data_IF_153764913975
#
_entry.id   IF_153764913975
#
_cell.length_a   1.000
_cell.length_b   1.000
_cell.length_c   1.000
_cell.angle_alpha   90.00
_cell.angle_beta   90.00
_cell.angle_gamma   90.00
#
_symmetry.space_group_name_H-M   'P 1'
#
loop_
_entity.id
_entity.type
_entity.pdbx_description
1 polymer ?
#
# COMPACT_ATOMS: atom_id res chain seq x y z
N UNK A 1 19.18 2.20 -0.24
CA UNK A 1 19.85 1.85 -1.20
C UNK A 1 19.16 1.50 -2.44
N UNK A 2 19.42 1.32 -3.57
CA UNK A 2 19.00 0.78 -4.85
C UNK A 2 19.81 -0.21 -5.34
N UNK A 3 19.02 -1.64 -5.62
CA UNK A 3 19.33 -2.44 -6.18
C UNK A 3 18.11 -3.54 -7.33
N UNK A 4 18.87 -4.37 -8.25
CA UNK A 4 18.11 -4.76 -9.06
C UNK A 4 17.88 -6.69 -9.44
N UNK A 5 18.29 -7.25 -7.57
CA UNK A 5 18.70 -8.06 -7.76
C UNK A 5 19.58 -9.49 -8.62
N UNK A 6 20.75 -8.16 -8.91
CA UNK A 6 21.46 -8.85 -10.16
C UNK A 6 22.63 -9.43 -9.67
N UNK A 7 23.69 -10.50 -10.30
CA UNK A 7 25.01 -10.53 -10.19
C UNK A 7 25.84 -9.63 -9.64
N UNK A 8 26.10 -8.50 -10.01
CA UNK A 8 26.68 -7.69 -9.85
C UNK A 8 25.98 -6.39 -9.02
N UNK A 9 24.82 -6.85 -8.23
CA UNK A 9 23.53 -6.04 -7.38
C UNK A 9 24.52 -6.42 -5.81
N UNK A 10 24.85 -8.12 -5.89
CA UNK A 10 25.25 -8.57 -4.78
C UNK A 10 26.70 -8.76 -4.78
N UNK A 11 27.42 -8.26 -5.67
CA UNK A 11 28.86 -8.10 -4.80
C UNK A 11 29.00 -6.62 -5.19
N UNK A 12 28.25 -5.49 -5.26
CA UNK A 12 28.40 -4.09 -4.93
C UNK A 12 27.76 -4.20 -3.64
N UNK A 13 26.90 -4.88 -3.30
CA UNK A 13 26.07 -4.69 -2.05
C UNK A 13 27.23 -5.85 -0.48
N UNK A 14 27.70 -6.99 -1.13
CA UNK A 14 28.93 -7.32 -0.34
C UNK A 14 29.82 -6.36 0.04
N UNK A 15 30.47 -5.27 -0.92
CA UNK A 15 31.56 -4.77 -0.68
C UNK A 15 31.14 -3.92 0.40
N UNK A 16 29.67 -3.52 0.17
CA UNK A 16 29.62 -2.45 1.09
C UNK A 16 28.80 -3.21 2.60
N UNK A 17 28.48 -4.05 2.77
CA UNK A 17 28.26 -4.95 3.59
C UNK A 17 29.59 -5.18 5.11
N UNK A 18 30.76 -5.36 3.65
CA UNK A 18 32.16 -5.33 4.76
C UNK A 18 32.54 -3.64 5.27
N UNK A 19 32.12 -2.75 4.61
CA UNK A 19 32.51 -1.82 5.40
C UNK A 19 31.84 -1.53 6.95
N UNK A 20 32.63 -1.54 8.13
CA UNK A 20 32.04 -1.29 9.39
C UNK A 20 31.38 0.22 9.77
N UNK A 21 31.53 0.90 9.09
CA UNK A 21 30.91 2.34 8.71
C UNK A 21 29.43 2.32 8.22
N UNK A 22 29.89 1.74 6.78
CA UNK A 22 28.42 1.66 6.46
C UNK A 22 27.10 0.45 6.97
N UNK A 23 27.55 -0.60 6.98
CA UNK A 23 26.89 -1.54 7.74
C UNK A 23 25.90 -1.36 8.68
N UNK A 24 26.37 -0.22 9.35
CA UNK A 24 25.87 0.30 10.82
C UNK A 24 24.56 1.42 10.17
N UNK A 25 24.38 1.87 9.65
CA UNK A 25 23.85 3.19 9.05
C UNK A 25 22.10 1.99 8.63
N UNK A 26 21.17 2.71 9.42
CA UNK A 26 19.77 2.42 9.19
C UNK A 26 19.69 3.16 7.53
N UNK A 27 19.27 1.81 6.46
CA UNK A 27 18.95 2.47 5.27
C UNK A 27 17.87 1.40 4.37
N UNK A 28 17.46 2.36 4.11
CA UNK A 28 15.74 0.84 3.41
C UNK A 28 16.80 0.43 2.03
N UNK A 29 16.47 -0.68 2.17
CA UNK A 29 16.62 -1.31 0.89
C UNK A 29 15.56 -1.09 -0.50
N UNK A 30 15.91 -0.44 -1.53
CA UNK A 30 14.72 -0.25 -2.47
C UNK A 30 15.54 -1.12 -3.54
N UNK A 31 14.48 -2.29 -4.08
CA UNK A 31 14.60 -3.31 -5.00
C UNK A 31 13.88 -3.04 -6.23
N UNK A 32 14.31 -1.98 -7.25
CA UNK A 32 13.71 -1.24 -8.40
C UNK A 32 14.19 -2.42 -9.34
N UNK A 33 13.02 -2.23 -10.20
CA UNK A 33 13.12 -2.81 -11.91
C UNK A 33 13.98 -2.01 -12.66
N UNK A 34 15.12 -2.30 -13.30
CA UNK A 34 15.73 -1.35 -14.10
C UNK A 34 15.33 -0.85 -15.43
N UNK A 35 15.62 -0.11 -16.09
CA UNK A 35 15.22 0.51 -17.56
C UNK A 35 14.61 -0.61 -18.28
N UNK A 36 15.10 -1.45 -18.24
CA UNK A 36 14.90 -2.86 -19.59
C UNK A 36 13.41 -3.82 -18.62
N UNK A 37 13.19 -3.65 -17.39
CA UNK A 37 12.20 -4.28 -16.77
C UNK A 37 12.76 -6.00 -16.39
N UNK A 38 13.27 -6.17 -16.00
CA UNK A 38 14.39 -7.24 -15.86
C UNK A 38 15.08 -7.34 -14.56
N UNK A 39 14.67 -8.04 -14.01
CA UNK A 39 15.17 -8.11 -12.19
C UNK A 39 16.03 -9.22 -12.20
N UNK A 40 17.08 -9.26 -11.72
CA UNK A 40 17.88 -10.48 -11.89
C UNK A 40 19.08 -10.85 -12.86
N UNK A 41 19.18 -9.87 -13.12
CA UNK A 41 19.91 -9.90 -14.69
C UNK A 41 21.36 -10.80 -14.24
N UNK A 42 22.25 -11.59 -15.12
CA UNK A 42 22.75 -12.22 -14.86
C UNK A 42 22.87 -13.50 -14.28
N UNK A 43 21.94 -13.75 -13.87
CA UNK A 43 21.75 -14.82 -12.43
C UNK A 43 21.02 -15.76 -13.61
N UNK A 44 21.13 -17.21 -13.60
CA UNK A 44 20.28 -18.12 -14.23
C UNK A 44 19.11 -18.18 -12.85
N UNK A 45 17.94 -18.28 -13.02
CA UNK A 45 17.42 -18.66 -12.55
C UNK A 45 16.34 -19.87 -12.49
N UNK A 46 16.47 -20.84 -11.95
CA UNK A 46 15.71 -22.28 -11.60
C UNK A 46 14.31 -21.87 -11.18
N UNK A 47 13.34 -22.61 -12.49
CA UNK A 47 11.91 -22.05 -11.85
C UNK A 47 11.36 -23.90 -11.94
N UNK A 48 10.22 -24.24 -11.05
CA UNK A 48 9.40 -25.25 -11.11
C UNK A 48 8.39 -25.48 -12.57
N UNK A 49 8.37 -27.26 -12.94
CA UNK A 49 7.43 -27.08 -13.49
C UNK A 49 5.87 -26.03 -13.90
N UNK A 50 5.78 -26.00 -12.98
CA UNK A 50 4.50 -24.90 -12.78
C UNK A 50 5.01 -23.53 -13.36
N UNK A 51 6.04 -23.37 -13.57
CA UNK A 51 6.46 -21.73 -13.66
C UNK A 51 7.40 -20.56 -12.62
N UNK A 52 6.94 -21.03 -11.05
CA UNK A 52 7.79 -20.51 -9.98
C UNK A 52 9.14 -20.25 -9.83
N UNK A 53 9.47 -19.86 -9.61
CA UNK A 53 10.81 -19.55 -8.89
C UNK A 53 11.11 -20.60 -7.67
N UNK A 54 12.13 -21.58 -8.38
CA UNK A 54 12.79 -22.61 -7.14
C UNK A 54 13.49 -22.61 -6.03
N UNK A 55 12.81 -21.95 -4.97
CA UNK A 55 13.46 -21.86 -3.72
C UNK A 55 13.55 -23.21 -2.81
N UNK A 56 15.06 -23.38 -2.15
CA UNK A 56 16.03 -22.55 -2.11
C UNK A 56 17.17 -22.70 -3.66
N UNK A 57 17.70 -21.87 -3.87
CA UNK A 57 19.07 -22.02 -5.04
C UNK A 57 20.21 -20.59 -4.58
N UNK A 58 20.98 -21.13 -5.13
CA UNK A 58 22.60 -20.55 -4.85
C UNK A 58 22.26 -18.98 -4.94
N UNK A 59 21.86 -18.37 -6.11
CA UNK A 59 21.85 -17.02 -5.64
C UNK A 59 20.88 -16.41 -4.60
N UNK A 60 19.94 -17.09 -4.45
CA UNK A 60 18.90 -16.56 -2.94
C UNK A 60 20.04 -16.91 -1.91
N UNK A 61 20.64 -17.47 -1.60
CA UNK A 61 21.71 -18.16 -0.79
C UNK A 61 23.09 -16.72 -0.29
N UNK A 62 23.46 -16.44 -1.88
CA UNK A 62 24.45 -15.74 -1.92
C UNK A 62 23.11 -14.02 -1.54
N UNK A 63 22.27 -13.69 -1.84
CA UNK A 63 21.52 -12.71 -0.93
C UNK A 63 21.16 -12.88 0.21
N UNK A 64 21.05 -13.85 1.37
CA UNK A 64 20.59 -14.42 2.59
C UNK A 64 22.32 -13.84 3.12
N UNK A 65 23.63 -14.27 2.77
CA UNK A 65 24.85 -13.92 3.53
C UNK A 65 24.64 -13.00 3.25
N UNK A 66 24.26 -11.86 1.89
CA UNK A 66 24.87 -10.42 2.16
C UNK A 66 24.01 -10.01 3.23
N UNK A 67 22.59 -10.28 2.91
CA UNK A 67 21.74 -9.27 3.69
C UNK A 67 21.68 -9.53 5.44
N UNK A 68 22.45 -10.81 5.76
CA UNK A 68 22.59 -11.16 6.92
C UNK A 68 23.68 -10.27 7.78
N UNK A 69 24.60 -9.64 7.10
CA UNK A 69 25.59 -8.62 7.45
C UNK A 69 25.47 -7.53 7.60
N UNK A 70 24.23 -6.55 6.97
CA UNK A 70 23.23 -5.79 6.84
C UNK A 70 22.25 -5.55 8.10
N UNK A 71 22.47 -5.73 9.72
CA UNK A 71 22.18 -5.73 10.08
C UNK A 71 20.82 -4.58 10.42
N UNK A 72 21.23 -4.04 10.07
CA UNK A 72 20.21 -2.46 10.33
C UNK A 72 19.25 -2.05 9.29
N UNK A 73 19.41 -3.16 7.80
CA UNK A 73 18.45 -3.21 7.16
C UNK A 73 17.14 -4.03 7.56
N UNK A 74 16.04 -2.86 7.76
CA UNK A 74 14.51 -3.60 8.13
C UNK A 74 13.47 -2.88 7.54
N UNK A 75 14.09 -2.21 6.15
CA UNK A 75 13.50 -1.48 5.39
C UNK A 75 13.55 -2.03 4.36
N UNK A 76 12.07 -2.74 3.33
CA UNK A 76 12.40 -3.24 1.92
C UNK A 76 11.07 -2.53 1.06
N UNK A 77 11.60 -1.79 0.08
CA UNK A 77 10.62 -1.71 -0.90
C UNK A 77 11.33 -2.13 -2.26
N UNK A 78 9.90 -2.80 -2.96
CA UNK A 78 10.26 -3.26 -4.42
C UNK A 78 9.15 -2.38 -5.27
N UNK A 79 9.84 -1.76 -6.23
CA UNK A 79 9.38 -0.77 -6.80
C UNK A 79 9.42 -0.83 -8.12
N UNK A 80 8.71 -0.99 -9.54
CA UNK A 80 8.36 -1.13 -10.77
C UNK A 80 8.00 0.10 -11.08
N UNK A 81 9.09 0.85 -11.98
CA UNK A 81 8.58 2.04 -12.56
C UNK A 81 7.60 2.64 -13.99
N UNK A 82 7.37 0.92 -14.62
CA UNK A 82 6.98 0.60 -15.92
C UNK A 82 5.71 -0.10 -15.60
N UNK A 83 4.83 -0.15 -16.45
CA UNK A 83 3.54 -1.03 -16.26
C UNK A 83 3.13 -1.96 -16.70
N UNK A 84 4.30 -2.77 -17.60
CA UNK A 84 4.42 -3.84 -18.66
C UNK A 84 5.00 -4.52 -18.07
N UNK A 85 5.05 -5.75 -17.74
CA UNK A 85 6.50 -6.98 -17.17
C UNK A 85 6.15 -7.64 -18.12
N UNK A 86 7.32 -7.40 -18.65
CA UNK A 86 9.00 -8.47 -19.86
C UNK A 86 7.93 -10.00 -20.03
N UNK A 87 7.95 -10.15 -21.26
CA UNK A 87 7.64 -11.70 -21.37
C UNK A 87 9.36 -12.74 -21.34
N UNK A 88 9.95 -11.84 -21.44
CA UNK A 88 11.51 -13.12 -21.08
C UNK A 88 11.55 -13.62 -19.49
N UNK A 89 11.41 -15.31 -19.99
CA UNK A 89 11.44 -15.89 -18.33
C UNK A 89 12.50 -15.56 -18.00
N UNK A 90 13.77 -15.72 -18.73
CA UNK A 90 15.18 -15.64 -18.25
C UNK A 90 15.71 -15.06 -17.46
N UNK A 91 14.67 -13.83 -16.59
CA UNK A 91 14.74 -13.02 -15.82
C UNK A 91 13.87 -13.32 -14.59
N UNK A 92 13.85 -12.88 -13.36
CA UNK A 92 13.11 -12.68 -12.24
C UNK A 92 12.03 -11.80 -12.75
N UNK A 93 10.29 -12.15 -12.73
CA UNK A 93 9.57 -11.27 -12.99
C UNK A 93 8.95 -10.64 -11.52
N UNK A 94 8.30 -10.00 -11.10
CA UNK A 94 7.97 -8.95 -9.87
C UNK A 94 7.34 -9.81 -8.79
N UNK A 95 6.92 -11.16 -9.32
CA UNK A 95 6.51 -11.78 -8.23
C UNK A 95 7.12 -12.89 -7.70
N UNK A 96 8.46 -13.46 -8.94
CA UNK A 96 9.37 -13.92 -8.08
C UNK A 96 10.47 -12.87 -8.13
N UNK A 97 10.66 -11.44 -7.34
CA UNK A 97 11.11 -10.83 -7.15
C UNK A 97 10.65 -10.31 -5.36
N UNK A 98 9.02 -10.47 -5.26
CA UNK A 98 8.36 -10.50 -4.33
C UNK A 98 8.71 -11.62 -3.31
N UNK A 99 9.12 -13.11 -4.49
CA UNK A 99 8.95 -14.34 -3.42
C UNK A 99 10.35 -14.48 -3.38
N UNK A 100 11.54 -14.17 -3.88
CA UNK A 100 12.77 -14.24 -3.42
C UNK A 100 13.22 -13.01 -2.31
N UNK A 101 12.50 -11.94 -1.91
CA UNK A 101 12.55 -10.93 -0.96
C UNK A 101 11.82 -11.52 1.00
N UNK A 102 10.71 -12.19 0.21
CA UNK A 102 10.43 -12.24 1.44
C UNK A 102 10.50 -13.75 1.92
N UNK A 103 11.38 -14.82 0.76
CA UNK A 103 12.06 -15.56 1.24
C UNK A 103 13.15 -15.65 2.41
N UNK A 104 14.16 -14.51 1.84
CA UNK A 104 15.20 -14.29 2.39
C UNK A 104 14.72 -13.44 3.94
N UNK A 105 13.69 -12.32 4.32
CA UNK A 105 13.35 -11.68 4.92
C UNK A 105 12.80 -13.37 6.13
N UNK A 106 11.85 -14.01 5.87
CA UNK A 106 11.80 -15.59 6.46
C UNK A 106 13.02 -15.99 6.87
N UNK A 107 13.58 -16.46 6.19
CA UNK A 107 14.63 -17.58 6.27
C UNK A 107 15.72 -16.81 7.68
N UNK A 108 15.76 -15.72 7.23
CA UNK A 108 16.63 -14.91 8.20
C UNK A 108 16.55 -14.43 9.75
N UNK A 109 14.53 -14.63 9.28
CA UNK A 109 14.15 -14.04 10.76
C UNK A 109 14.02 -12.05 10.85
N UNK A 110 14.71 -11.55 9.82
CA UNK A 110 14.37 -10.07 10.01
C UNK A 110 13.74 -9.23 10.04
N UNK A 111 13.93 -8.55 11.02
CA UNK A 111 12.63 -7.75 12.03
C UNK A 111 12.23 -6.54 11.14
N UNK A 112 11.55 -6.87 9.75
CA UNK A 112 11.16 -5.94 9.01
C UNK A 112 10.28 -4.65 10.19
N UNK A 113 10.76 -3.50 9.44
CA UNK A 113 9.75 -2.28 10.39
C UNK A 113 8.80 -1.65 9.58
N UNK A 114 9.44 -1.57 8.27
CA UNK A 114 8.38 -1.14 6.98
C UNK A 114 8.55 -2.12 5.35
N UNK A 115 7.48 -2.05 5.09
CA UNK A 115 8.11 -2.86 3.45
C UNK A 115 6.83 -2.28 2.72
N UNK A 116 6.90 -2.12 1.60
CA UNK A 116 6.68 -1.43 0.05
C UNK A 116 6.75 -2.74 -1.05
N UNK A 117 5.17 -2.50 -1.54
CA UNK A 117 5.24 -3.12 -3.25
C UNK A 117 4.65 -1.70 -3.75
N UNK A 118 5.08 -1.60 -4.80
CA UNK A 118 5.29 0.06 -5.42
C UNK A 118 5.32 -0.46 -6.96
N UNK A 119 3.99 -1.19 -7.49
CA UNK A 119 3.97 -1.42 -8.96
C UNK A 119 3.28 -0.70 -9.79
N UNK A 120 2.36 0.47 -9.27
CA UNK A 120 1.52 1.84 -9.72
C UNK A 120 2.88 2.82 -10.01
N UNK A 121 3.33 2.92 -11.18
CA UNK A 121 4.01 4.30 -11.74
C UNK A 121 3.01 5.55 -11.01
N UNK A 122 3.09 6.77 -10.60
CA UNK A 122 2.75 7.56 -9.82
C UNK A 122 1.77 8.18 -10.77
N UNK A 123 0.56 8.58 -11.11
CA UNK A 123 -0.09 9.25 -11.73
C UNK A 123 -0.69 8.01 -12.94
N UNK A 124 -0.47 6.51 -13.11
CA UNK A 124 -0.75 5.89 -13.94
C UNK A 124 -2.03 5.06 -13.47
N UNK A 125 -2.99 4.56 -14.23
CA UNK A 125 -4.27 4.05 -14.26
C UNK A 125 -4.08 2.31 -14.63
N UNK A 126 -4.39 1.26 -14.10
CA UNK A 126 -4.37 -0.22 -14.35
C UNK A 126 -3.26 -1.16 -15.10
N UNK A 127 -3.65 -2.16 -15.21
CA UNK A 127 -2.53 -3.14 -15.62
C UNK A 127 -1.50 -3.68 -15.11
N UNK A 128 -1.53 -2.86 -13.67
CA UNK A 128 -0.33 -3.18 -12.43
C UNK A 128 -0.58 -4.93 -11.84
N UNK A 129 -1.07 -5.63 -12.84
CA UNK A 129 -1.56 -6.80 -12.23
C UNK A 129 -0.46 -7.62 -11.43
N UNK A 130 -0.50 -8.70 -10.12
CA UNK A 130 0.30 -9.34 -9.91
C UNK A 130 -0.13 -10.95 -10.14
N UNK A 131 0.84 -11.52 -10.71
CA UNK A 131 0.31 -12.99 -11.15
C UNK A 131 0.97 -13.53 -9.65
N UNK A 132 -0.20 -13.48 -8.88
CA UNK A 132 -0.40 -14.13 -7.78
C UNK A 132 -0.27 -15.89 -7.45
N UNK A 133 -0.91 -16.25 -8.12
CA UNK A 133 -0.88 -17.97 -8.99
C UNK A 133 0.88 -17.97 -8.02
N UNK A 134 1.57 -17.75 -8.48
CA UNK A 134 3.28 -17.80 -7.83
C UNK A 134 3.71 -17.57 -6.78
N UNK A 135 3.08 -16.99 -5.80
CA UNK A 135 3.13 -16.63 -4.38
C UNK A 135 2.45 -17.34 -3.66
N UNK A 136 2.76 -18.78 -2.68
CA UNK A 136 2.24 -19.21 -1.95
C UNK A 136 2.07 -18.77 -0.55
N UNK A 137 0.80 -18.29 -0.81
CA UNK A 137 0.02 -18.22 0.82
C UNK A 137 0.70 -18.70 2.16
N UNK A 138 0.61 -19.74 1.91
CA UNK A 138 1.03 -20.83 3.12
C UNK A 138 2.70 -20.36 3.22
N UNK A 139 3.60 -19.80 2.57
CA UNK A 139 4.65 -19.12 3.05
C UNK A 139 4.96 -18.08 3.67
N UNK A 140 3.60 -17.84 3.98
CA UNK A 140 3.45 -16.50 5.10
C UNK A 140 3.21 -16.60 6.29
N UNK A 141 2.87 -18.15 6.52
CA UNK A 141 2.39 -19.11 7.71
C UNK A 141 3.87 -19.80 8.24
N UNK A 142 4.88 -19.33 7.53
CA UNK A 142 6.24 -19.93 8.13
C UNK A 142 6.53 -18.98 9.64
N UNK A 143 6.92 -20.11 10.82
CA UNK A 143 7.41 -18.95 11.48
C UNK A 143 8.60 -18.05 11.53
N UNK A 144 9.26 -18.30 10.53
CA UNK A 144 10.14 -17.14 10.48
C UNK A 144 9.96 -15.61 9.97
N UNK A 145 8.80 -15.89 8.65
CA UNK A 145 7.64 -15.14 8.16
C UNK A 145 7.34 -13.84 9.55
N UNK A 146 6.45 -14.89 10.31
CA UNK A 146 5.58 -14.10 11.17
C UNK A 146 6.24 -14.02 12.12
N UNK A 147 7.72 -14.37 12.97
CA UNK A 147 8.13 -13.73 13.44
C UNK A 147 9.20 -12.60 13.16
N UNK A 148 9.86 -12.62 11.69
CA UNK A 148 9.90 -11.18 11.08
C UNK A 148 8.86 -10.24 11.02
N UNK A 149 7.85 -10.33 10.65
CA UNK A 149 6.65 -9.86 10.61
C UNK A 149 6.22 -9.51 11.52
N UNK A 150 5.94 -9.32 12.83
CA UNK A 150 5.58 -8.97 13.51
C UNK A 150 5.93 -7.58 14.29
N UNK A 151 6.77 -6.92 13.45
CA UNK A 151 7.68 -6.47 14.00
C UNK A 151 7.17 -4.82 12.84
N UNK A 152 6.62 -5.16 11.73
CA UNK A 152 5.97 -4.22 10.74
C UNK A 152 5.43 -3.25 11.36
N UNK A 153 5.44 -1.77 10.71
CA UNK A 153 5.02 -0.07 11.37
C UNK A 153 4.48 -0.16 10.32
N UNK A 154 4.93 0.51 9.30
CA UNK A 154 4.53 0.60 8.27
C UNK A 154 4.75 -0.22 7.11
N UNK A 155 3.02 -0.87 5.99
CA UNK A 155 3.24 -1.28 5.09
C UNK A 155 2.15 -0.52 4.12
N UNK A 156 2.51 -0.39 2.65
CA UNK A 156 2.29 0.03 1.79
C UNK A 156 2.15 -0.77 0.96
N UNK A 157 1.37 -0.71 -0.07
CA UNK A 157 0.76 -2.10 -1.06
C UNK A 157 -0.11 -1.35 -2.43
N UNK A 158 0.64 -0.70 -3.14
CA UNK A 158 0.33 -0.24 -4.85
C UNK A 158 0.71 -1.20 -5.79
N UNK A 159 -0.76 -1.67 -5.75
CA UNK A 159 -0.49 -2.83 -7.51
C UNK A 159 -1.88 -3.57 -7.75
N UNK A 160 -2.38 -3.60 -8.75
CA UNK A 160 -3.77 -4.09 -9.23
C UNK A 160 -4.45 -5.06 -8.36
N UNK A 161 -5.47 -5.22 -7.58
CA UNK A 161 -6.41 -6.00 -6.83
C UNK A 161 -7.13 -6.68 -7.44
N UNK A 162 -6.93 -7.10 -8.15
CA UNK A 162 -8.31 -7.63 -9.33
C UNK A 162 -7.32 -8.68 -10.35
N UNK A 163 -8.49 -9.78 -11.02
CA UNK A 163 -8.05 -10.31 -12.39
C UNK A 163 -9.36 -10.88 -12.87
N UNK A 164 -9.14 -11.06 -14.20
CA UNK A 164 -10.01 -11.50 -15.15
C UNK A 164 -10.82 -13.06 -14.36
N UNK A 165 -9.48 -13.48 -14.50
CA UNK A 165 -9.46 -15.04 -13.84
C UNK A 165 -9.75 -14.98 -12.14
N UNK A 166 -11.16 -15.22 -11.96
CA UNK A 166 -11.93 -15.20 -10.39
C UNK A 166 -10.97 -15.73 -9.53
N UNK A 167 -10.14 -17.56 -9.89
CA UNK A 167 -9.48 -17.68 -8.73
C UNK A 167 -8.24 -17.20 -8.41
N UNK A 168 -7.64 -16.33 -9.32
CA UNK A 168 -6.45 -15.56 -9.31
C UNK A 168 -6.59 -13.95 -8.29
N UNK A 169 -7.48 -13.28 -8.70
CA UNK A 169 -8.46 -12.34 -7.68
C UNK A 169 -8.73 -12.81 -6.43
N UNK A 170 -9.19 -14.00 -5.83
CA UNK A 170 -9.46 -14.09 -4.79
C UNK A 170 -8.03 -14.88 -4.24
N UNK A 171 -7.13 -14.88 -4.97
CA UNK A 171 -5.72 -15.68 -3.95
C UNK A 171 -4.91 -13.98 -3.77
N UNK A 172 -5.18 -13.23 -4.57
CA UNK A 172 -4.43 -12.09 -4.30
C UNK A 172 -5.39 -10.96 -2.95
N UNK A 173 -6.39 -11.78 -3.03
CA UNK A 173 -7.02 -10.56 -1.87
C UNK A 173 -6.72 -11.31 -0.44
N UNK A 174 -6.53 -12.78 -0.78
CA UNK A 174 -5.99 -13.26 -0.01
C UNK A 174 -4.71 -13.36 0.74
N UNK A 175 -3.98 -12.87 0.01
CA UNK A 175 -2.66 -12.75 0.21
C UNK A 175 -2.44 -11.12 0.80
N UNK A 176 -3.48 -10.18 -0.15
CA UNK A 176 -2.97 -9.13 0.85
C UNK A 176 -3.60 -8.75 1.95
N UNK A 177 -4.51 -9.90 2.60
CA UNK A 177 -5.19 -9.61 4.04
C UNK A 177 -4.03 -10.40 5.36
N UNK A 178 -3.63 -11.69 4.64
CA UNK A 178 -2.27 -12.29 5.03
C UNK A 178 -1.26 -11.13 5.57
N UNK A 179 -0.90 -10.49 4.44
CA UNK A 179 0.32 -9.58 4.31
C UNK A 179 -0.16 -8.57 5.68
N UNK A 180 -1.55 -8.39 5.43
CA UNK A 180 -2.45 -7.40 6.89
C UNK A 180 -2.02 -7.68 8.43
N UNK A 181 -2.60 -9.16 8.48
CA UNK A 181 -2.88 -9.82 9.93
C UNK A 181 -1.81 -9.75 10.47
N UNK A 182 -0.78 -9.85 9.93
CA UNK A 182 0.73 -10.80 10.62
C UNK A 182 1.03 -9.68 11.58
N UNK A 183 1.35 -8.17 11.43
CA UNK A 183 1.80 -7.20 11.68
C UNK A 183 1.14 -6.96 13.11
N UNK A 184 1.76 -6.89 14.23
CA UNK A 184 0.98 -6.93 15.64
C UNK A 184 0.82 -5.55 15.99
N UNK A 185 2.28 -4.41 15.54
CA UNK A 185 1.95 -3.44 15.34
C UNK A 185 1.86 -2.05 14.50
N UNK A 186 1.33 -2.57 13.76
CA UNK A 186 1.22 -1.81 12.46
C UNK A 186 0.62 -0.34 12.50
N UNK A 187 1.34 0.40 12.56
CA UNK A 187 0.98 2.06 12.51
C UNK A 187 0.36 2.71 11.57
N UNK A 188 0.58 2.43 10.15
CA UNK A 188 0.48 2.98 8.91
C UNK A 188 0.49 2.10 7.80
N UNK A 189 -0.79 2.09 7.46
CA UNK A 189 -1.88 1.30 6.08
C UNK A 189 -1.56 1.95 5.09
N UNK A 190 -0.99 1.81 4.04
CA UNK A 190 -1.50 2.09 2.86
C UNK A 190 -1.69 1.12 1.39
N UNK A 191 -3.25 1.48 0.85
CA UNK A 191 -3.44 0.18 0.02
C UNK A 191 -4.24 1.20 -1.10
N UNK A 192 -3.35 0.84 -2.40
CA UNK A 192 -4.19 1.25 -3.23
C UNK A 192 -4.26 -0.04 -4.53
N UNK A 193 -5.97 0.09 -4.44
CA UNK A 193 -6.39 -1.07 -5.10
C UNK A 193 -5.96 -0.94 -6.62
N UNK A 194 -6.00 0.16 -6.99
CA UNK A 194 -5.66 0.40 -8.90
C UNK A 194 -6.82 0.07 -9.33
N UNK A 195 -8.27 0.02 -8.79
CA UNK A 195 -9.46 0.12 -10.01
C UNK A 195 -10.01 -1.41 -9.51
N UNK A 196 -9.13 -2.11 -8.73
CA UNK A 196 -9.10 -3.65 -8.26
C UNK A 196 -10.65 -4.36 -7.75
N UNK A 197 -11.36 -5.14 -8.46
CA UNK A 197 -12.75 -5.68 -7.92
C UNK A 197 -13.01 -6.51 -6.90
N UNK A 198 -11.76 -6.78 -5.96
CA UNK A 198 -11.80 -7.36 -4.49
C UNK A 198 -11.70 -5.90 -3.57
N UNK A 199 -11.30 -5.13 -3.82
CA UNK A 199 -11.67 -4.12 -2.54
C UNK A 199 -12.65 -3.95 -2.03
N UNK A 200 -13.97 -4.27 -2.00
CA UNK A 200 -14.71 -4.73 -0.98
C UNK A 200 -14.42 -5.76 -0.37
N UNK A 201 -14.03 -7.37 -0.82
CA UNK A 201 -13.62 -8.30 -0.19
C UNK A 201 -12.34 -7.92 0.67
N UNK A 202 -11.68 -7.17 0.53
CA UNK A 202 -10.51 -7.21 1.33
C UNK A 202 -10.50 -6.16 2.89
N UNK A 203 -11.59 -5.16 2.38
CA UNK A 203 -12.00 -4.00 3.32
C UNK A 203 -12.87 -4.85 3.99
N UNK A 204 -13.81 -5.75 3.92
CA UNK A 204 -14.34 -6.21 5.12
C UNK A 204 -13.69 -7.12 5.52
N UNK A 205 -12.85 -7.72 5.04
CA UNK A 205 -11.86 -9.12 5.74
C UNK A 205 -10.92 -8.03 6.68
N UNK A 206 -10.42 -6.94 6.38
CA UNK A 206 -9.59 -6.48 7.10
C UNK A 206 -10.67 -5.64 8.26
N UNK A 207 -12.10 -4.94 8.01
CA UNK A 207 -12.85 -4.57 9.18
C UNK A 207 -12.75 -5.67 10.53
N UNK A 208 -12.92 -7.01 9.94
CA UNK A 208 -12.34 -7.99 11.35
C UNK A 208 -10.97 -8.33 11.95
N UNK A 209 -10.22 -8.03 11.43
CA UNK A 209 -8.73 -7.83 12.04
C UNK A 209 -8.20 -6.80 13.54
N UNK A 210 -7.97 -7.74 14.30
CA UNK A 210 -7.64 -6.85 15.58
C UNK A 210 -6.43 -6.44 16.03
N UNK A 211 -5.76 -7.06 14.70
CA UNK A 211 -4.51 -6.33 14.68
C UNK A 211 -4.50 -4.72 14.48
N UNK A 212 -5.20 -3.82 13.61
CA UNK A 212 -5.62 -2.89 13.05
C UNK A 212 -5.82 -2.19 14.43
N UNK A 213 -6.38 -2.54 15.60
CA UNK A 213 -6.76 -1.43 16.45
C UNK A 213 -5.94 -0.37 16.96
N UNK A 214 -4.65 -0.64 16.49
CA UNK A 214 -3.35 0.52 16.76
C UNK A 214 -2.97 1.53 15.56
N UNK A 215 -3.77 1.24 14.46
CA UNK A 215 -3.19 1.91 13.25
C UNK A 215 -3.84 3.18 13.76
N UNK A 216 -2.41 4.18 13.24
CA UNK A 216 -2.45 5.45 12.96
C UNK A 216 -2.71 6.11 11.57
N UNK A 217 -2.19 5.56 10.92
CA UNK A 217 -2.49 6.23 9.27
C UNK A 217 -3.50 5.15 8.55
N UNK A 218 -3.92 5.73 8.15
CA UNK A 218 -5.03 4.83 6.80
C UNK A 218 -4.68 5.76 5.73
N UNK A 219 -4.56 5.29 4.41
CA UNK A 219 -4.63 5.60 3.19
C UNK A 219 -5.30 4.48 2.65
N UNK A 220 -6.16 4.79 1.61
CA UNK A 220 -6.57 3.89 0.65
C UNK A 220 -7.32 4.72 -0.61
N UNK A 221 -6.37 4.45 -1.56
CA UNK A 221 -6.55 4.53 -3.01
C UNK A 221 -6.84 3.73 -4.16
N UNK A 222 -8.24 4.89 -5.33
CA UNK A 222 -8.74 3.90 -6.03
C UNK A 222 -8.97 2.54 -6.02
N UNK A 223 -10.23 2.59 -5.52
CA UNK A 223 -11.43 1.70 -4.85
C UNK A 223 -13.13 1.89 -5.05
N UNK A 224 -13.52 0.30 -5.20
CA UNK A 224 -15.03 1.08 -5.47
C UNK A 224 -15.53 0.32 -4.96
N UNK A 225 -16.49 0.56 -3.77
CA UNK A 225 -17.15 -0.35 -3.02
C UNK A 225 -19.08 -0.11 -3.38
N UNK A 226 -19.52 -1.45 -3.57
CA UNK A 226 -20.53 -2.16 -3.78
C UNK A 226 -21.86 -1.82 -2.24
N UNK A 227 -20.75 -2.26 -1.04
CA UNK A 227 -20.78 -2.20 0.34
C UNK A 227 -20.96 -0.92 0.64
N UNK A 228 -22.18 -0.70 1.37
CA UNK A 228 -22.62 0.09 2.27
C UNK A 228 -21.91 0.30 3.66
N UNK A 229 -21.84 -0.83 4.08
CA UNK A 229 -20.93 -1.42 5.55
C UNK A 229 -19.34 -1.28 5.40
N UNK A 230 -18.79 -1.83 4.55
CA UNK A 230 -18.02 -2.37 4.36
C UNK A 230 -16.68 -1.31 4.85
N UNK A 231 -16.51 -0.43 4.27
CA UNK A 231 -15.60 0.91 4.67
C UNK A 231 -16.06 1.31 6.11
N UNK A 232 -17.31 1.58 6.66
CA UNK A 232 -17.81 2.03 7.83
C UNK A 232 -17.44 1.23 9.41
N UNK A 233 -17.50 -0.19 8.58
CA UNK A 233 -16.31 -1.27 9.77
C UNK A 233 -15.57 -1.02 9.67
N UNK A 234 -14.45 -0.97 8.63
CA UNK A 234 -12.72 -0.98 8.76
C UNK A 234 -12.41 0.23 9.72
N UNK A 235 -13.42 1.36 9.73
CA UNK A 235 -12.96 2.67 9.89
C UNK A 235 -13.29 2.45 11.68
N UNK A 236 -14.43 1.84 11.53
CA UNK A 236 -15.24 1.79 13.16
C UNK A 236 -13.68 0.71 13.93
N UNK A 237 -13.21 -0.20 13.63
CA UNK A 237 -12.17 -1.14 14.11
C UNK A 237 -10.54 -0.48 14.15
N UNK A 238 -10.67 0.63 13.46
CA UNK A 238 -9.47 1.53 13.87
C UNK A 238 -9.36 2.87 14.62
N UNK A 239 -10.99 3.26 15.04
CA UNK A 239 -11.15 4.53 15.18
C UNK A 239 -10.68 5.13 16.61
N UNK A 240 -9.89 4.11 17.43
CA UNK A 240 -9.70 5.12 18.77
C UNK A 240 -8.19 5.36 18.44
N UNK A 241 -7.53 4.74 17.55
CA UNK A 241 -5.65 5.40 17.58
C UNK A 241 -6.13 5.93 15.96
N UNK A 242 -6.94 5.94 15.28
CA UNK A 242 -6.56 6.81 13.79
C UNK A 242 -5.98 8.24 14.08
N UNK A 243 -5.62 8.99 13.54
CA UNK A 243 -4.80 10.00 13.39
C UNK A 243 -5.17 10.41 12.05
N UNK A 244 -4.68 10.09 11.11
CA UNK A 244 -4.40 10.46 9.76
C UNK A 244 -5.23 9.56 8.93
N UNK A 245 -6.19 9.79 7.54
CA UNK A 245 -6.94 9.61 6.80
C UNK A 245 -6.70 10.39 5.41
N UNK A 246 -6.54 9.14 4.56
CA UNK A 246 -6.65 9.58 3.28
C UNK A 246 -7.03 8.67 2.35
N UNK A 247 -8.62 9.09 1.63
CA UNK A 247 -8.98 8.82 0.20
C UNK A 247 -8.69 9.79 -0.27
N UNK A 248 -8.42 9.06 -1.77
CA UNK A 248 -8.32 9.18 -2.95
C UNK A 248 -9.23 7.97 -3.96
N UNK A 249 -9.47 9.08 -5.23
CA UNK A 249 -9.84 8.32 -6.43
C UNK A 249 -10.87 6.98 -6.13
N UNK A 250 -11.65 7.29 -5.62
CA UNK A 250 -12.49 6.22 -4.94
C UNK A 250 -14.77 6.43 -5.00
N UNK A 251 -15.08 5.23 -5.23
CA UNK A 251 -16.46 5.50 -5.61
C UNK A 251 -17.00 4.55 -4.20
N UNK A 252 -18.00 5.29 -3.64
CA UNK A 252 -18.84 4.41 -2.79
C UNK A 252 -20.65 4.85 -3.34
N UNK A 253 -21.44 3.51 -2.73
CA UNK A 253 -22.91 4.10 -2.97
C UNK A 253 -23.01 5.96 -2.42
N UNK A 254 -24.13 5.97 -3.17
CA UNK A 254 -25.01 7.73 -2.85
C UNK A 254 -25.11 8.05 -1.65
N UNK A 255 -24.61 8.89 -1.01
CA UNK A 255 -24.78 9.44 0.29
C UNK A 255 -23.33 8.67 1.72
N UNK A 256 -22.82 7.79 0.82
CA UNK A 256 -22.04 6.92 1.93
C UNK A 256 -20.65 7.92 2.45
N UNK A 257 -20.51 8.61 1.66
CA UNK A 257 -18.96 10.35 1.71
C UNK A 257 -19.62 10.47 2.36
N UNK A 258 -20.90 10.95 2.42
CA UNK A 258 -21.54 12.45 3.53
C UNK A 258 -21.27 11.62 4.96
N UNK A 259 -21.89 10.54 5.07
CA UNK A 259 -21.63 9.71 6.45
C UNK A 259 -20.57 9.30 7.12
N UNK A 260 -20.05 8.87 5.89
CA UNK A 260 -18.42 8.58 6.55
C UNK A 260 -17.80 10.35 7.28
N UNK A 261 -17.88 11.40 6.67
CA UNK A 261 -17.93 12.37 6.65
C UNK A 261 -17.77 12.79 8.11
N UNK A 262 -19.15 12.65 8.50
CA UNK A 262 -19.97 12.65 9.73
C UNK A 262 -19.34 11.92 10.57
N UNK A 263 -19.33 10.47 10.69
CA UNK A 263 -18.65 9.56 11.53
C UNK A 263 -17.28 10.09 12.15
N UNK A 264 -16.47 10.41 10.66
CA UNK A 264 -15.18 11.11 11.23
C UNK A 264 -14.83 12.17 12.09
N UNK A 265 -15.97 13.11 11.60
CA UNK A 265 -15.99 14.07 12.94
C UNK A 265 -16.42 13.77 14.30
N UNK A 266 -17.17 12.73 14.35
CA UNK A 266 -17.94 12.68 16.07
C UNK A 266 -17.04 11.50 16.39
N UNK A 267 -16.34 10.38 15.92
CA UNK A 267 -16.12 8.98 16.36
C UNK A 267 -14.98 8.76 16.65
N UNK A 268 -14.13 9.51 16.25
CA UNK A 268 -12.68 9.30 16.09
C UNK A 268 -12.44 10.15 16.56
N UNK A 269 -11.82 10.51 18.28
CA UNK A 269 -10.68 11.35 19.24
C UNK A 269 -10.03 11.72 18.96
N UNK A 270 -9.21 10.71 17.99
CA UNK A 270 -7.43 10.82 17.89
C UNK A 270 -6.94 11.57 16.38
N UNK A 271 -8.37 11.55 15.72
CA UNK A 271 -8.57 12.37 14.27
C UNK A 271 -7.37 13.67 14.21
N UNK A 272 -6.63 13.73 13.32
CA UNK A 272 -5.69 15.02 13.13
C UNK A 272 -5.58 15.66 11.96
N UNK A 273 -5.39 15.07 10.90
CA UNK A 273 -5.39 14.96 9.96
C UNK A 273 -6.19 14.13 8.65
N UNK A 274 -6.64 14.64 7.70
CA UNK A 274 -7.42 13.92 6.97
C UNK A 274 -7.39 14.74 5.16
N UNK A 275 -7.32 13.54 4.24
CA UNK A 275 -6.73 14.25 3.03
C UNK A 275 -8.25 13.13 1.79
N UNK A 276 -8.93 14.08 1.11
CA UNK A 276 -9.84 13.75 0.54
C UNK A 276 -9.28 13.96 -1.51
N UNK A 277 -9.61 13.41 -2.02
CA UNK A 277 -8.90 13.45 -3.44
C UNK A 277 -10.36 12.63 -4.35
N UNK A 278 -10.83 13.21 -5.14
CA UNK A 278 -11.49 12.68 -6.13
C UNK A 278 -12.38 11.52 -5.93
N UNK A 279 -13.32 12.10 -5.06
CA UNK A 279 -14.60 10.87 -4.29
C UNK A 279 -15.22 11.27 -5.45
N UNK A 280 -15.85 9.85 -5.05
CA UNK A 280 -17.05 10.15 -6.19
C UNK A 280 -18.45 9.40 -5.56
N UNK A 281 -19.95 9.47 -6.22
CA UNK A 281 -20.71 8.22 -5.72
C UNK A 281 -21.29 7.52 -6.91
N UNK A 282 -21.65 6.34 -6.86
CA UNK A 282 -22.19 5.61 -7.53
C UNK A 282 -23.39 6.31 -8.86
N UNK A 283 -24.26 6.99 -8.50
CA UNK A 283 -25.28 7.54 -9.42
C UNK A 283 -24.63 8.97 -9.09
N UNK A 284 -24.06 9.33 -8.55
CA UNK A 284 -23.94 11.10 -8.12
C UNK A 284 -22.96 11.85 -8.75
N UNK A 285 -22.02 11.34 -9.47
CA UNK A 285 -20.84 12.27 -9.81
C UNK A 285 -19.71 12.19 -9.05
N UNK A 286 -18.69 13.39 -8.82
CA UNK A 286 -17.96 13.59 -7.97
C UNK A 286 -18.37 14.77 -7.20
N UNK A 287 -18.02 14.24 -5.58
CA UNK A 287 -18.22 14.76 -4.58
C UNK A 287 -17.17 16.26 -4.81
N UNK A 288 -17.41 17.38 -4.32
CA UNK A 288 -16.83 18.75 -4.22
C UNK A 288 -17.82 19.39 -3.33
N UNK A 289 -16.69 20.81 -3.10
CA UNK A 289 -16.73 21.07 -2.12
C UNK A 289 -16.72 22.84 -1.99
N UNK A 290 -18.19 23.32 -3.25
CA UNK A 290 -17.98 24.39 -3.59
C UNK A 290 -17.92 25.78 -2.70
N UNK A 291 -17.71 25.81 -1.55
CA UNK A 291 -17.99 26.90 -0.58
C UNK A 291 -16.74 26.97 0.05
N UNK A 292 -15.20 26.49 -0.12
CA UNK A 292 -14.39 26.14 0.74
C UNK A 292 -13.35 26.66 -0.24
N UNK A 293 -13.43 27.72 -1.10
CA UNK A 293 -12.79 28.90 -2.03
C UNK A 293 -13.46 30.05 -1.28
N UNK A 294 -13.87 30.64 -0.40
CA UNK A 294 -15.02 31.45 0.18
C UNK A 294 -13.75 31.85 1.44
N UNK A 295 -12.96 30.95 1.73
CA UNK A 295 -12.22 31.15 3.14
C UNK A 295 -12.68 30.85 4.26
N UNK A 296 -13.34 29.60 4.31
CA UNK A 296 -13.83 29.15 5.40
C UNK A 296 -12.74 29.10 6.80
N UNK A 297 -12.33 29.45 7.93
CA UNK A 297 -11.73 29.49 9.07
C UNK A 297 -12.36 28.71 9.94
N UNK A 298 -11.27 27.55 10.16
CA UNK A 298 -11.44 26.77 11.00
C UNK A 298 -11.07 27.06 12.82
N UNK A 299 -9.87 27.54 12.56
CA UNK A 299 -9.21 28.51 13.70
C UNK A 299 -8.38 29.30 13.32
N UNK A 300 -7.37 30.08 14.43
CA UNK A 300 -6.86 31.39 13.74
C UNK A 300 -5.10 31.01 13.21
N UNK A 301 -5.12 29.31 13.11
CA UNK A 301 -4.02 29.28 12.37
C UNK A 301 -3.85 27.94 11.45
N UNK A 302 -5.13 27.51 11.10
CA UNK A 302 -5.28 26.37 10.36
C UNK A 302 -6.62 26.61 9.35
N UNK A 303 -6.09 26.34 7.59
CA UNK A 303 -7.10 26.27 6.87
C UNK A 303 -7.04 25.04 6.08
N UNK A 304 -8.08 24.86 5.32
CA UNK A 304 -8.31 23.80 4.28
C UNK A 304 -7.79 23.87 3.13
N UNK A 305 -6.35 22.95 2.85
CA UNK A 305 -5.65 23.18 1.56
C UNK A 305 -6.50 22.32 0.36
N UNK A 306 -6.76 23.40 -0.14
CA UNK A 306 -8.01 23.15 -2.03
C UNK A 306 -7.29 22.85 -3.26
N UNK A 307 -7.61 21.93 -3.87
CA UNK A 307 -7.04 21.65 -5.13
C UNK A 307 -8.19 21.99 -6.16
N UNK A 308 -8.47 22.94 -6.95
CA UNK A 308 -9.70 23.11 -8.13
C UNK A 308 -9.52 22.21 -8.91
N UNK A 309 -10.06 21.59 -9.36
CA UNK A 309 -9.98 20.76 -10.91
C UNK A 309 -10.82 21.29 -11.75
N UNK A 310 -10.80 21.01 -13.32
CA UNK A 310 -11.58 21.86 -13.96
C UNK A 310 -12.07 20.78 -14.85
N UNK A 311 -12.74 20.23 -14.79
CA UNK A 311 -13.82 19.55 -15.42
C UNK A 311 -14.11 20.18 -16.56
N UNK A 312 -14.64 19.50 -17.72
CA UNK A 312 -15.75 20.15 -19.06
C UNK A 312 -17.01 20.73 -18.71
N UNK A 313 -17.05 21.15 -17.37
CA UNK A 313 -18.38 21.81 -16.92
C UNK A 313 -18.23 23.31 -15.98
N UNK A 314 -17.22 23.06 -15.14
CA UNK A 314 -16.40 24.31 -14.35
C UNK A 314 -15.69 23.80 -13.63
N UNK A 315 -14.99 25.07 -12.05
CA UNK A 315 -14.22 24.54 -11.16
C UNK A 315 -14.92 23.88 -10.23
N UNK A 316 -14.21 22.49 -9.86
CA UNK A 316 -15.22 21.58 -9.20
C UNK A 316 -13.62 21.59 -8.07
N UNK A 317 -13.80 21.58 -6.51
CA UNK A 317 -13.20 21.70 -5.53
C UNK A 317 -13.18 20.17 -5.01
N UNK A 318 -12.61 19.50 -5.71
CA UNK A 318 -12.60 17.38 -5.51
C UNK A 318 -11.40 17.41 -5.26
N UNK A 319 -10.17 17.98 -4.27
CA UNK A 319 -9.60 17.59 -3.35
C UNK A 319 -9.54 18.77 -2.11
N UNK A 320 -9.59 17.90 -1.07
CA UNK A 320 -9.54 19.43 -0.18
C UNK A 320 -8.83 18.30 1.20
N UNK A 321 -7.62 18.95 2.11
CA UNK A 321 -6.42 18.25 3.37
C UNK A 321 -7.16 19.35 4.15
N UNK A 322 -7.30 18.98 5.54
CA UNK A 322 -7.18 19.60 6.77
C UNK A 322 -6.10 18.89 7.63
N UNK A 323 -5.02 19.30 8.32
CA UNK A 323 -4.44 18.81 9.38
C UNK A 323 -4.59 20.35 10.66
N UNK A 324 -5.31 19.99 11.90
CA UNK A 324 -5.21 20.87 13.37
C UNK A 324 -5.94 20.27 13.67
N UNK A 325 -6.30 21.13 15.08
CA UNK A 325 -6.74 20.69 16.51
C UNK A 325 -7.81 20.65 16.49
N UNK A 326 -8.99 21.32 15.67
CA UNK A 326 -10.20 21.79 15.04
C UNK A 326 -11.09 20.51 14.46
N UNK A 327 -10.35 19.96 14.49
CA UNK A 327 -10.84 18.36 13.55
C UNK A 327 -12.10 18.27 13.38
N UNK A 328 -13.39 18.46 14.94
CA UNK A 328 -14.76 18.27 14.52
C UNK A 328 -15.73 19.49 13.90
N UNK A 329 -14.85 21.00 13.88
CA UNK A 329 -15.27 22.09 13.70
C UNK A 329 -14.70 21.45 11.87
N UNK A 330 -14.10 21.02 11.51
CA UNK A 330 -13.20 21.08 10.27
C UNK A 330 -14.46 19.71 9.30
N UNK A 331 -14.91 18.87 10.16
CA UNK A 331 -15.46 17.70 9.23
C UNK A 331 -16.71 18.87 9.11
N UNK A 332 -17.73 19.27 10.07
CA UNK A 332 -18.58 20.24 10.33
C UNK A 332 -18.96 20.75 8.62
N UNK A 333 -17.75 21.80 8.71
CA UNK A 333 -17.46 22.82 7.88
C UNK A 333 -17.80 21.94 6.28
N UNK A 334 -16.81 20.70 6.29
CA UNK A 334 -16.53 19.50 4.84
C UNK A 334 -18.48 19.20 4.80
N UNK A 335 -19.02 18.69 5.87
CA UNK A 335 -20.25 18.33 5.07
C UNK A 335 -21.57 19.00 5.26
N UNK A 336 -21.37 20.41 5.46
CA UNK A 336 -22.04 20.95 4.95
C UNK A 336 -21.64 21.93 3.59
N UNK A 337 -20.18 21.85 3.17
CA UNK A 337 -20.15 22.12 2.33
C UNK A 337 -19.85 21.53 0.98
N UNK A 338 -20.62 20.08 1.39
CA UNK A 338 -20.26 18.68 0.99
C UNK A 338 -21.68 18.86 -0.39
N UNK A 339 -21.35 18.36 -1.15
CA UNK A 339 -22.66 18.26 -2.54
C UNK A 339 -21.76 17.32 -3.68
N UNK A 340 -22.93 16.84 -4.49
CA UNK A 340 -22.06 16.26 -5.79
C UNK A 340 -22.92 17.10 -6.97
N UNK A 341 -21.88 16.69 -7.94
CA UNK A 341 -22.03 17.48 -9.73
C UNK A 341 -22.77 16.67 -10.58
#
# INVERSE_FOLDING_TARGET
MHIHLSQNAIERLSKVAENPHIRQHDQPLVIEDPEDNLFGREISWARCPSGHLAVPQKAIQQWQTVLSRLVNCKEFEIRREHSFESSDFSSLRSNDAITDVLSIISNLSIPVSAFAIHFKPKGTIGNNHLEMECICPLDLRKPGFTAAWAHIQDLSLQYTMGSDDTSAALQSAGWTVELVQYPARLIKLDLNFDLGDQADSIIHRLSTLSSLCQLQELTLESFSLVSEEALPELLYTVRKCLQTVSFSFSTLPDECWISILKSLGSKFPSLKSINLQLLTGTNKGPLHFPRLSESLDVDEDTSFTVVQKKPRGGHLNTTVGYSGPSMGKAMWILVECATFD
#
